data_IF_438728763722
#
_entry.id   IF_438728763722
#
_cell.length_a   1.000
_cell.length_b   1.000
_cell.length_c   1.000
_cell.angle_alpha   90.00
_cell.angle_beta   90.00
_cell.angle_gamma   90.00
#
_symmetry.space_group_name_H-M   'P 1'
#
loop_
_entity.id
_entity.type
_entity.pdbx_description
1 polymer ?
#
# COMPACT_ATOMS: atom_id res chain seq x y z
N UNK A 1 6.25 -2.51 0.28
CA UNK A 1 4.65 -3.57 -0.52
C UNK A 1 4.53 -3.83 0.77
N UNK A 2 2.81 -3.49 0.46
CA UNK A 2 2.02 -3.89 1.79
C UNK A 2 0.55 -4.58 1.39
N UNK A 3 0.23 -5.58 1.99
CA UNK A 3 -1.18 -6.09 1.79
C UNK A 3 -1.91 -5.77 2.61
N UNK A 4 -3.23 -5.40 1.70
CA UNK A 4 -4.51 -4.73 2.45
C UNK A 4 -4.75 -5.49 3.77
N UNK A 5 -5.42 -7.07 3.08
CA UNK A 5 -5.96 -7.71 3.75
C UNK A 5 -4.57 -8.88 4.50
N UNK A 6 -4.84 -8.99 5.83
CA UNK A 6 -3.43 -9.98 6.36
C UNK A 6 -4.98 -10.25 7.76
N UNK A 7 -4.00 -10.90 8.01
CA UNK A 7 -4.68 -12.09 9.21
C UNK A 7 -4.46 -11.47 10.46
N UNK A 8 -4.98 -11.43 11.63
CA UNK A 8 -4.76 -10.38 12.85
C UNK A 8 -5.08 -8.84 13.05
N UNK A 9 -4.11 -8.31 12.06
CA UNK A 9 -3.83 -6.98 11.35
C UNK A 9 -3.94 -6.01 10.32
N UNK A 10 -5.25 -5.69 9.61
CA UNK A 10 -5.25 -5.14 8.46
C UNK A 10 -3.58 -4.10 7.91
N UNK A 11 -3.14 -4.38 6.59
CA UNK A 11 -2.26 -3.49 6.42
C UNK A 11 -2.47 -1.85 6.54
N UNK A 12 -3.93 -1.51 6.63
CA UNK A 12 -4.40 0.16 7.07
C UNK A 12 -3.38 0.28 7.93
N UNK A 13 -4.21 -0.50 9.27
CA UNK A 13 -3.24 -0.36 10.55
C UNK A 13 -1.76 -0.32 10.31
N UNK A 14 -0.98 -1.71 9.68
CA UNK A 14 0.34 -1.41 9.98
C UNK A 14 0.74 -0.51 9.11
N UNK A 15 0.15 0.23 7.97
CA UNK A 15 0.53 1.74 7.41
C UNK A 15 0.66 3.11 8.44
N UNK A 16 -0.70 2.76 9.43
CA UNK A 16 -0.25 4.22 10.18
C UNK A 16 0.46 3.99 11.56
N UNK A 17 0.69 2.63 11.89
CA UNK A 17 2.11 2.56 12.99
C UNK A 17 2.85 2.68 12.32
N UNK A 18 3.89 2.60 10.95
CA UNK A 18 5.06 2.54 10.36
C UNK A 18 4.72 4.11 10.07
N UNK A 19 3.76 4.93 10.04
CA UNK A 19 3.88 6.39 9.47
C UNK A 19 4.62 7.02 11.16
N UNK A 20 3.46 6.29 12.00
CA UNK A 20 4.42 7.13 13.04
C UNK A 20 5.53 6.73 13.73
N UNK A 21 5.91 5.64 13.74
CA UNK A 21 7.39 5.57 13.86
C UNK A 21 8.65 6.31 12.82
N UNK A 22 8.27 6.06 11.88
CA UNK A 22 8.90 6.57 10.27
C UNK A 22 8.12 7.66 9.44
N UNK A 23 8.01 8.99 9.49
CA UNK A 23 6.70 9.65 8.69
C UNK A 23 7.57 9.49 7.20
N UNK A 24 8.74 9.29 7.12
CA UNK A 24 9.29 9.40 5.50
C UNK A 24 9.16 7.48 4.83
N UNK A 25 8.34 7.18 5.86
CA UNK A 25 8.74 5.51 4.96
C UNK A 25 7.74 5.09 3.80
N UNK A 26 8.22 5.04 2.80
CA UNK A 26 7.33 4.51 1.31
C UNK A 26 6.91 3.55 1.45
N UNK A 27 5.14 3.07 1.46
CA UNK A 27 4.39 2.57 1.93
C UNK A 27 4.03 2.41 -0.06
N UNK A 28 4.06 1.38 -0.42
CA UNK A 28 3.08 0.69 -1.55
C UNK A 28 2.25 0.06 -1.22
N UNK A 29 0.48 0.17 -1.39
CA UNK A 29 -0.45 -0.99 -0.48
C UNK A 29 -0.54 -2.23 -2.09
N UNK A 30 -0.80 -3.46 -1.76
CA UNK A 30 -1.38 -4.32 -2.89
C UNK A 30 -2.96 -4.55 -1.91
N UNK A 31 -3.91 -4.74 -3.35
CA UNK A 31 -5.45 -4.52 -2.47
C UNK A 31 -5.94 -5.85 -3.56
N UNK A 32 -7.05 -6.36 -3.37
CA UNK A 32 -7.84 -7.42 -3.92
C UNK A 32 -8.46 -5.97 -4.96
N UNK A 33 -9.33 -6.87 -6.14
CA UNK A 33 -10.63 -6.65 -6.68
C UNK A 33 -11.45 -5.75 -6.08
N UNK A 34 -12.13 -4.46 -6.38
CA UNK A 34 -12.84 -3.98 -5.24
C UNK A 34 -12.82 -3.42 -4.02
N UNK A 35 -11.71 -3.01 -3.48
CA UNK A 35 -11.44 -2.69 -2.02
C UNK A 35 -11.28 -1.15 -3.03
N UNK A 36 -11.92 -0.26 -3.26
CA UNK A 36 -11.95 1.04 -3.55
C UNK A 36 -11.61 2.02 -2.32
N UNK A 37 -12.62 1.76 -1.31
CA UNK A 37 -13.19 2.53 -0.04
C UNK A 37 -11.09 2.41 0.69
N UNK A 38 -10.67 1.19 0.86
CA UNK A 38 -9.79 0.98 1.39
C UNK A 38 -9.08 1.64 0.73
N UNK A 39 -8.35 1.53 -1.11
CA UNK A 39 -7.23 2.07 -1.20
C UNK A 39 -7.15 3.80 -0.66
N UNK A 40 -8.54 4.43 -0.61
CA UNK A 40 -8.80 5.79 -0.40
C UNK A 40 -8.00 5.79 0.46
N UNK A 41 -8.77 4.98 1.92
CA UNK A 41 -8.35 5.07 2.86
C UNK A 41 -7.00 5.19 3.10
N UNK A 42 -6.11 3.97 2.69
CA UNK A 42 -4.43 3.65 2.71
C UNK A 42 -3.91 5.17 1.98
N UNK A 43 -4.49 6.03 0.76
CA UNK A 43 -3.70 7.35 0.24
C UNK A 43 -3.84 8.10 1.36
N UNK A 44 -4.86 8.29 2.01
CA UNK A 44 -5.09 9.75 3.24
C UNK A 44 -4.09 9.41 4.24
N UNK A 45 -4.20 8.35 4.58
CA UNK A 45 -2.99 7.80 5.72
C UNK A 45 -1.15 7.65 5.15
N UNK A 46 -1.15 8.08 3.94
CA UNK A 46 0.54 8.63 3.83
C UNK A 46 0.86 7.48 2.83
N UNK A 47 0.04 6.56 1.90
CA UNK A 47 0.39 5.58 1.09
C UNK A 47 1.07 6.14 0.05
N UNK A 48 1.97 5.88 -0.77
CA UNK A 48 2.99 6.05 -1.53
C UNK A 48 2.36 5.84 -3.31
N UNK A 49 1.66 4.55 -3.20
CA UNK A 49 0.78 3.82 -4.78
C UNK A 49 0.06 3.05 -3.83
N UNK A 50 -0.98 2.30 -4.91
CA UNK A 50 -1.24 1.00 -4.65
C UNK A 50 -1.04 0.10 -5.81
N UNK A 51 -1.74 -1.20 -5.58
CA UNK A 51 -1.35 -2.21 -6.73
C UNK A 51 -2.88 -3.02 -6.08
N UNK A 52 -3.09 -3.14 -7.36
CA UNK A 52 -4.77 -4.24 -7.68
C UNK A 52 -4.49 -5.67 -7.53
N UNK A 53 -4.20 -6.69 -7.23
CA UNK A 53 -4.26 -8.27 -7.65
C UNK A 53 -5.28 -9.06 -8.00
N UNK A 54 -5.28 -9.62 -9.18
CA UNK A 54 -3.72 -10.19 -9.53
C UNK A 54 -3.19 -9.07 -10.41
N UNK A 55 -1.60 -8.98 -9.89
CA UNK A 55 -0.74 -7.96 -10.68
C UNK A 55 0.31 -8.78 -11.69
N UNK A 56 0.61 -7.84 -12.45
CA UNK A 56 1.72 -8.41 -13.09
C UNK A 56 3.06 -7.61 -12.63
N UNK A 57 4.18 -8.42 -13.08
CA UNK A 57 5.55 -8.20 -12.40
C UNK A 57 6.27 -7.04 -12.83
N UNK A 58 5.55 -6.64 -13.76
CA UNK A 58 5.60 -5.22 -14.49
C UNK A 58 5.38 -4.05 -13.69
N UNK A 59 3.90 -4.29 -13.52
CA UNK A 59 3.08 -3.28 -12.65
C UNK A 59 3.85 -3.04 -11.11
N UNK A 60 4.49 -4.12 -10.52
CA UNK A 60 4.83 -3.91 -9.46
C UNK A 60 6.09 -3.34 -9.77
N UNK A 61 7.33 -3.23 -10.60
CA UNK A 61 8.52 -2.74 -11.03
C UNK A 61 8.24 -1.40 -11.05
N UNK A 62 6.83 -0.82 -12.06
CA UNK A 62 6.53 0.74 -12.60
C UNK A 62 6.20 1.07 -11.41
N UNK A 63 5.85 0.41 -10.20
CA UNK A 63 5.22 1.38 -8.34
C UNK A 63 6.66 1.45 -8.03
N UNK A 64 7.22 0.42 -7.89
CA UNK A 64 8.59 0.53 -7.12
C UNK A 64 9.37 1.71 -7.59
N UNK A 65 9.68 1.45 -8.91
CA UNK A 65 10.12 2.88 -9.84
C UNK A 65 9.87 4.35 -9.03
N UNK A 66 8.60 4.29 -9.67
CA UNK A 66 8.12 5.71 -9.33
C UNK A 66 7.91 6.03 -7.77
N UNK A 67 7.95 5.13 -6.63
CA UNK A 67 8.11 5.84 -4.94
C UNK A 67 9.72 5.98 -4.99
N UNK A 68 10.57 4.86 -4.84
CA UNK A 68 12.22 5.16 -4.94
C UNK A 68 12.71 6.39 -5.96
N UNK A 69 12.61 6.59 -7.24
CA UNK A 69 12.80 7.51 -8.01
C UNK A 69 13.27 8.97 -7.71
#
# INVERSE_FOLDING_TARGET
LMDITMPEMDGIQALKKIKEIDPGAQVIMCSAMGQQAMVIEAIQNGAKDFIVKPFQADRVLEAVKKVIG
#
